data_IF_540928884452
#
_entry.id   IF_540928884452
#
_cell.length_a   1.000
_cell.length_b   1.000
_cell.length_c   1.000
_cell.angle_alpha   90.00
_cell.angle_beta   90.00
_cell.angle_gamma   90.00
#
_symmetry.space_group_name_H-M   'P 1'
#
loop_
_entity.id
_entity.type
_entity.pdbx_description
1 polymer ?
#
# COMPACT_ATOMS: atom_id res chain seq x y z
N UNK A 1 -4.07 22.98 -1.56
CA UNK A 1 -5.38 24.09 -1.56
C UNK A 1 -5.58 24.98 -2.96
N UNK A 2 -4.49 24.81 -4.13
CA UNK A 2 -5.09 25.79 -5.19
C UNK A 2 -6.15 25.13 -6.09
N UNK A 3 -6.04 24.18 -6.24
CA UNK A 3 -7.45 23.44 -6.88
C UNK A 3 -8.84 23.74 -6.34
N UNK A 4 -9.18 23.56 -5.18
CA UNK A 4 -10.26 23.58 -4.17
C UNK A 4 -10.29 24.65 -3.28
N UNK A 5 -9.32 25.83 -3.48
CA UNK A 5 -9.31 26.84 -2.36
C UNK A 5 -9.55 26.99 -1.29
N UNK A 6 -8.82 25.48 -0.57
CA UNK A 6 -9.12 25.18 0.83
C UNK A 6 -8.03 25.38 1.88
N UNK A 7 -7.73 26.22 2.54
CA UNK A 7 -6.72 26.38 3.08
C UNK A 7 -6.01 25.27 3.91
N UNK A 8 -4.58 25.62 3.75
CA UNK A 8 -3.89 24.57 4.04
C UNK A 8 -4.10 23.30 5.21
N UNK A 9 -4.49 23.41 6.58
CA UNK A 9 -4.95 23.26 7.49
C UNK A 9 -5.81 22.29 7.13
N UNK A 10 -7.06 22.90 6.36
CA UNK A 10 -8.75 21.71 5.90
C UNK A 10 -7.44 20.73 5.46
N UNK A 11 -7.06 21.15 4.13
CA UNK A 11 -6.12 20.40 2.90
C UNK A 11 -5.12 19.26 3.86
N UNK A 12 -4.32 19.59 4.57
CA UNK A 12 -3.97 18.17 5.43
C UNK A 12 -4.68 17.58 6.52
N UNK A 13 -6.15 18.06 7.06
CA UNK A 13 -7.08 17.24 7.43
C UNK A 13 -7.50 16.19 6.30
N UNK A 14 -7.81 16.63 5.07
CA UNK A 14 -8.35 15.68 4.27
C UNK A 14 -7.31 14.95 3.72
N UNK A 15 -6.16 15.09 3.35
CA UNK A 15 -4.64 13.92 3.22
C UNK A 15 -4.64 12.97 4.30
N UNK A 16 -5.18 13.55 5.93
CA UNK A 16 -5.00 12.47 6.65
C UNK A 16 -6.06 11.63 6.77
N UNK A 17 -7.05 11.58 5.82
CA UNK A 17 -8.21 10.38 5.87
C UNK A 17 -8.14 9.52 5.27
N UNK A 18 -7.15 9.40 3.79
CA UNK A 18 -6.56 8.60 3.07
C UNK A 18 -5.60 7.98 4.06
N UNK A 19 -4.85 8.08 4.39
CA UNK A 19 -3.31 7.21 5.69
C UNK A 19 -4.49 7.15 7.03
N UNK A 20 -5.49 7.86 7.36
CA UNK A 20 -6.07 7.05 8.68
C UNK A 20 -6.70 5.87 8.21
N UNK A 21 -7.56 5.67 6.52
CA UNK A 21 -8.49 4.65 6.21
C UNK A 21 -7.06 3.86 6.02
N UNK A 22 -6.37 4.02 5.15
CA UNK A 22 -5.40 2.96 5.11
C UNK A 22 -4.85 2.62 6.26
N UNK A 23 -4.44 2.68 7.29
CA UNK A 23 -4.23 2.25 8.42
C UNK A 23 -4.68 1.65 9.50
N UNK A 24 -6.42 1.81 9.75
CA UNK A 24 -7.34 1.19 10.58
C UNK A 24 -7.74 -0.07 10.00
N UNK A 25 -7.65 0.06 8.28
CA UNK A 25 -8.53 -0.98 7.74
C UNK A 25 -7.69 -2.23 7.70
N UNK A 26 -6.47 -2.07 7.64
CA UNK A 26 -5.44 -2.92 7.78
C UNK A 26 -6.10 -4.43 8.45
N UNK A 27 -6.17 -3.94 9.51
CA UNK A 27 -5.96 -5.19 10.35
C UNK A 27 -7.64 -6.10 9.78
N UNK A 28 -8.21 -5.31 9.54
CA UNK A 28 -9.93 -5.66 9.02
C UNK A 28 -9.58 -6.18 7.28
N UNK A 29 -8.49 -6.02 6.81
CA UNK A 29 -8.23 -6.51 5.48
C UNK A 29 -7.61 -7.83 5.96
N UNK A 30 -6.60 -8.09 6.71
CA UNK A 30 -6.28 -9.55 7.39
C UNK A 30 -7.29 -10.77 7.72
N UNK A 31 -8.37 -10.19 8.49
CA UNK A 31 -9.49 -10.93 8.80
C UNK A 31 -10.00 -11.38 7.59
N UNK A 32 -10.68 -10.04 6.60
CA UNK A 32 -10.95 -10.42 5.54
C UNK A 32 -10.39 -11.70 4.34
N UNK A 33 -8.97 -11.46 4.08
CA UNK A 33 -7.75 -12.55 3.61
C UNK A 33 -8.10 -13.25 4.20
N UNK A 34 -8.39 -14.18 5.50
CA UNK A 34 -8.04 -15.23 6.27
C UNK A 34 -9.94 -16.05 6.16
N UNK A 35 -10.68 -15.20 5.38
CA UNK A 35 -12.69 -15.58 5.52
C UNK A 35 -12.60 -16.00 4.20
N UNK A 36 -11.89 -14.88 2.98
CA UNK A 36 -12.12 -14.96 1.89
C UNK A 36 -11.22 -15.85 1.14
N UNK A 37 -10.03 -15.58 1.21
CA UNK A 37 -9.15 -16.38 0.79
C UNK A 37 -7.86 -14.62 -0.01
N UNK A 38 -6.75 -14.61 0.56
CA UNK A 38 -6.03 -12.82 -0.32
C UNK A 38 -6.37 -12.93 -1.67
N UNK A 39 -6.08 -13.76 -2.28
CA UNK A 39 -6.43 -13.98 -3.66
C UNK A 39 -7.82 -13.00 -4.17
N UNK A 40 -8.64 -13.59 -3.79
CA UNK A 40 -10.10 -12.57 -3.83
C UNK A 40 -10.07 -11.21 -4.06
N UNK A 41 -9.53 -10.67 -2.21
CA UNK A 41 -9.16 -9.49 -1.71
C UNK A 41 -8.41 -8.83 -2.57
N UNK A 42 -7.05 -8.83 -3.25
CA UNK A 42 -6.48 -8.71 -4.39
C UNK A 42 -7.14 -7.94 -5.56
N UNK A 43 -7.47 -8.64 -5.77
CA UNK A 43 -8.78 -8.81 -6.99
C UNK A 43 -9.72 -7.72 -6.79
N UNK A 44 -10.03 -7.75 -5.57
CA UNK A 44 -11.41 -6.76 -5.48
C UNK A 44 -10.62 -5.29 -5.23
N UNK A 45 -9.87 -5.48 -4.45
CA UNK A 45 -8.80 -4.03 -4.23
C UNK A 45 -8.23 -3.17 -5.49
N UNK A 46 -7.60 -4.34 -6.61
CA UNK A 46 -7.02 -3.49 -7.69
C UNK A 46 -8.42 -3.07 -9.02
N UNK A 47 -9.46 -4.09 -8.40
CA UNK A 47 -10.65 -3.55 -9.27
C UNK A 47 -11.64 -2.08 -8.86
N UNK A 48 -11.20 -2.12 -7.48
CA UNK A 48 -12.23 -0.61 -6.72
C UNK A 48 -10.97 -0.08 -6.85
N UNK A 49 -9.90 -0.10 -6.70
CA UNK A 49 -8.89 1.01 -6.78
C UNK A 49 -8.96 1.23 -8.51
N UNK A 50 -8.95 0.79 -9.50
CA UNK A 50 -8.84 1.43 -10.45
C UNK A 50 -10.39 2.11 -11.16
N UNK A 51 -11.73 1.73 -10.80
CA UNK A 51 -12.66 2.42 -10.82
C UNK A 51 -12.15 3.58 -10.27
N UNK A 52 -11.57 4.04 -8.80
CA UNK A 52 -11.35 5.45 -8.03
C UNK A 52 -10.71 5.97 -8.60
N UNK A 53 -9.37 5.26 -9.37
CA UNK A 53 -8.47 6.02 -9.71
C UNK A 53 -8.98 6.43 -11.55
N UNK A 54 -9.63 5.89 -11.87
CA UNK A 54 -10.27 6.38 -13.40
C UNK A 54 -11.04 7.62 -12.73
N UNK A 55 -11.95 8.02 -11.76
CA UNK A 55 -12.67 8.93 -11.69
C UNK A 55 -11.95 9.98 -11.31
N UNK A 56 -10.61 9.68 -10.54
CA UNK A 56 -10.17 10.85 -9.98
C UNK A 56 -8.94 11.01 -11.09
N UNK A 57 -8.52 10.61 -12.28
CA UNK A 57 -7.81 11.01 -13.08
C UNK A 57 -8.58 12.11 -14.41
N UNK A 58 -9.95 11.91 -14.18
CA UNK A 58 -10.55 12.70 -14.83
C UNK A 58 -10.22 14.54 -14.64
N UNK A 59 -9.59 15.00 -15.78
CA UNK A 59 -9.45 16.24 -15.40
C UNK A 59 -10.97 17.15 -15.53
N UNK A 60 -11.25 18.55 -14.85
CA UNK A 60 -12.23 19.78 -15.20
C UNK A 60 -12.31 19.54 -16.74
N UNK A 61 -12.94 19.29 -17.63
CA UNK A 61 -13.15 19.18 -19.20
C UNK A 61 -14.47 20.10 -19.15
N UNK A 62 -14.50 21.39 -19.89
CA UNK A 62 -15.77 22.22 -21.11
C UNK A 62 -16.01 21.43 -21.89
N UNK A 63 -17.00 20.89 -22.04
CA UNK A 63 -17.73 20.39 -23.34
C UNK A 63 -18.71 21.06 -24.16
N UNK A 64 -18.48 20.96 -25.36
CA UNK A 64 -19.41 21.50 -26.70
C UNK A 64 -20.19 20.68 -27.31
N UNK A 65 -20.93 20.24 -27.30
CA UNK A 65 -22.14 19.18 -27.79
C UNK A 65 -22.70 20.13 -29.05
N UNK A 66 -22.40 19.96 -30.18
CA UNK A 66 -23.14 20.85 -31.22
C UNK A 66 -24.62 19.79 -31.80
N UNK A 67 -25.60 20.58 -31.06
CA UNK A 67 -26.64 19.77 -30.92
C UNK A 67 -27.23 20.15 -32.15
N UNK A 68 -28.52 19.48 -32.60
CA UNK A 68 -29.19 19.69 -33.82
C UNK A 68 -30.33 21.67 -33.56
N UNK A 69 -30.41 21.82 -32.44
CA UNK A 69 -31.17 23.40 -32.50
C UNK A 69 -30.15 24.56 -31.77
N UNK A 70 -28.55 24.15 -31.42
CA UNK A 70 -27.52 24.89 -31.09
C UNK A 70 -26.43 24.09 -30.12
N UNK A 71 -25.44 24.45 -30.26
CA UNK A 71 -24.37 24.00 -29.02
C UNK A 71 -25.03 24.21 -27.54
N UNK A 72 -24.42 23.35 -27.09
CA UNK A 72 -24.84 22.67 -25.74
C UNK A 72 -23.40 23.05 -24.76
N UNK A 73 -23.27 23.76 -24.22
CA UNK A 73 -21.75 23.77 -23.60
C UNK A 73 -22.56 23.39 -21.63
N UNK A 74 -21.31 22.09 -21.43
CA UNK A 74 -21.53 21.51 -19.96
C UNK A 74 -20.05 21.32 -19.53
N UNK A 75 -20.06 21.76 -18.17
CA UNK A 75 -18.62 21.60 -17.69
C UNK A 75 -18.73 20.14 -16.41
N UNK A 76 -17.91 19.57 -16.83
CA UNK A 76 -17.93 18.34 -15.71
C UNK A 76 -16.29 18.72 -15.33
N UNK A 77 -16.89 18.45 -14.40
CA UNK A 77 -15.85 19.01 -12.70
C UNK A 77 -16.07 18.37 -11.14
N UNK A 78 -15.25 17.65 -10.84
CA UNK A 78 -15.15 16.96 -9.58
C UNK A 78 -14.98 17.42 -8.27
N UNK A 79 -15.96 17.34 -7.53
CA UNK A 79 -16.45 18.58 -6.90
C UNK A 79 -15.90 17.97 -5.31
N UNK A 80 -15.25 18.80 -4.14
CA UNK A 80 -14.61 18.70 -3.23
C UNK A 80 -14.81 17.32 -2.10
N UNK A 81 -16.11 17.30 -2.38
CA UNK A 81 -16.96 16.07 -1.30
C UNK A 81 -16.90 14.90 -2.25
N UNK A 82 -17.32 14.87 -2.90
CA UNK A 82 -16.88 13.32 -4.14
C UNK A 82 -15.55 12.76 -4.20
N UNK A 83 -14.24 13.56 -4.58
CA UNK A 83 -13.28 13.78 -3.93
C UNK A 83 -12.74 13.22 -3.03
N UNK A 84 -13.17 13.79 -1.99
CA UNK A 84 -12.76 12.87 -0.54
C UNK A 84 -13.16 11.72 -0.20
N UNK A 85 -15.08 11.69 -0.64
CA UNK A 85 -15.19 10.40 -0.35
C UNK A 85 -14.35 9.15 -1.11
N UNK A 86 -13.90 9.56 -2.68
CA UNK A 86 -13.37 8.48 -3.78
C UNK A 86 -12.23 8.16 -2.81
N UNK A 87 -11.21 8.97 -2.19
CA UNK A 87 -9.84 9.20 -2.09
C UNK A 87 -9.97 8.30 -0.73
N UNK A 88 -10.85 8.50 -0.03
CA UNK A 88 -11.15 7.50 1.15
C UNK A 88 -11.65 6.11 0.57
N UNK A 89 -12.55 6.22 -0.35
CA UNK A 89 -12.77 4.40 -0.34
C UNK A 89 -11.63 4.03 -1.33
N UNK A 90 -10.64 4.73 -1.60
CA UNK A 90 -9.17 4.26 -2.33
C UNK A 90 -8.58 3.34 -1.37
N UNK A 91 -8.13 4.75 -0.34
CA UNK A 91 -7.74 4.05 1.15
C UNK A 91 -8.10 3.32 1.48
N UNK A 92 -9.13 2.60 1.67
CA UNK A 92 -9.97 1.87 2.64
C UNK A 92 -9.26 0.15 1.47
N UNK A 93 -9.71 0.34 0.17
CA UNK A 93 -9.21 -1.24 -0.38
C UNK A 93 -7.98 -1.24 -0.34
N UNK A 94 -7.21 -0.33 -0.84
CA UNK A 94 -5.38 -0.07 -0.99
C UNK A 94 -5.12 -0.84 0.64
N UNK A 95 -5.61 -0.35 1.74
CA UNK A 95 -4.80 -1.10 3.19
C UNK A 95 -5.57 -2.72 3.03
N UNK A 96 -6.77 -3.60 2.53
CA UNK A 96 -7.13 -4.74 2.17
C UNK A 96 -5.83 -5.38 1.53
N UNK A 97 -5.72 -4.68 0.23
CA UNK A 97 -4.64 -5.32 -0.38
C UNK A 97 -3.59 -5.50 0.04
N UNK A 98 -3.20 -4.72 1.26
CA UNK A 98 -1.69 -4.61 1.25
C UNK A 98 -1.38 -5.75 2.73
N UNK A 99 -2.71 -6.02 3.29
CA UNK A 99 -2.71 -7.06 4.28
C UNK A 99 -2.41 -8.01 3.09
N UNK A 100 -3.47 -8.08 2.17
CA UNK A 100 -3.55 -9.94 1.46
C UNK A 100 -1.79 -9.65 0.73
N UNK A 101 -1.62 -8.94 0.51
CA UNK A 101 0.09 -9.18 -0.19
C UNK A 101 0.88 -10.00 1.21
N UNK A 102 0.99 -9.25 2.31
CA UNK A 102 1.96 -9.60 3.66
C UNK A 102 0.77 -10.93 3.56
N UNK A 103 -0.01 -11.75 3.30
CA UNK A 103 -0.32 -12.69 4.16
C UNK A 103 0.03 -13.48 2.92
N UNK A 104 0.43 -13.88 1.39
CA UNK A 104 0.58 -14.56 0.38
C UNK A 104 2.58 -14.82 0.97
N UNK A 105 2.99 -14.19 1.57
CA UNK A 105 4.46 -14.12 1.99
C UNK A 105 4.97 -15.59 2.56
N UNK A 106 3.91 -15.85 4.16
CA UNK A 106 4.43 -17.25 4.76
C UNK A 106 3.96 -18.57 4.12
N UNK A 107 3.07 -18.48 2.92
CA UNK A 107 2.25 -19.05 1.92
C UNK A 107 3.00 -19.44 1.26
N UNK A 108 3.54 -18.63 0.33
CA UNK A 108 4.73 -18.76 -0.50
C UNK A 108 6.09 -19.03 -0.32
N UNK A 109 6.86 -18.58 1.06
CA UNK A 109 8.02 -18.51 1.60
C UNK A 109 7.93 -18.37 2.59
N UNK A 110 8.08 -19.83 3.48
CA UNK A 110 7.84 -20.08 5.03
C UNK A 110 8.73 -19.84 5.61
N UNK A 111 10.28 -20.58 5.02
CA UNK A 111 11.15 -20.42 5.47
C UNK A 111 12.14 -19.20 5.32
N UNK A 112 11.36 -18.10 4.26
CA UNK A 112 12.01 -17.11 4.19
C UNK A 112 11.23 -15.72 4.31
N UNK A 113 10.20 -16.05 4.86
CA UNK A 113 9.16 -15.16 5.27
C UNK A 113 9.88 -13.37 5.66
N UNK A 114 11.50 -13.50 6.52
CA UNK A 114 11.34 -12.12 7.18
C UNK A 114 12.07 -11.49 5.89
N UNK A 115 13.28 -12.40 4.87
CA UNK A 115 13.71 -12.05 3.92
C UNK A 115 12.72 -11.36 3.37
N UNK A 116 11.89 -12.51 2.48
CA UNK A 116 11.15 -11.96 1.58
C UNK A 116 9.86 -10.77 1.78
N UNK A 117 9.46 -11.00 3.18
CA UNK A 117 9.45 -9.22 3.62
C UNK A 117 9.54 -8.40 4.00
N UNK A 118 10.43 -8.22 3.67
CA UNK A 118 11.46 -7.05 3.26
C UNK A 118 12.08 -6.53 2.72
N UNK A 119 12.22 -7.50 1.40
CA UNK A 119 12.01 -7.19 -0.09
C UNK A 119 11.18 -6.75 -0.42
N UNK A 120 10.18 -6.91 -0.47
CA UNK A 120 8.95 -6.98 -0.46
C UNK A 120 8.63 -5.21 -0.11
N UNK A 121 8.66 -4.67 1.76
CA UNK A 121 8.62 -3.64 1.85
C UNK A 121 9.88 -2.89 1.28
N UNK A 122 10.92 -2.78 0.77
CA UNK A 122 11.85 -2.47 0.01
C UNK A 122 11.44 -1.67 -1.47
N UNK A 123 11.27 -2.95 -1.91
CA UNK A 123 9.94 -2.62 -3.39
C UNK A 123 9.18 -1.15 -3.21
N UNK A 124 8.36 -1.55 -2.47
CA UNK A 124 7.36 -0.48 -1.31
C UNK A 124 7.83 0.12 -1.48
N UNK A 125 8.81 0.67 -0.62
CA UNK A 125 9.35 2.36 -0.52
C UNK A 125 10.56 3.02 -1.56
N UNK A 126 10.72 1.82 -2.67
CA UNK A 126 11.17 2.42 -3.74
C UNK A 126 10.06 3.18 -4.53
N UNK A 127 8.93 2.74 -4.27
CA UNK A 127 7.93 3.12 -5.22
C UNK A 127 7.56 4.76 -4.03
N UNK A 128 7.59 5.02 -2.83
CA UNK A 128 7.41 6.36 -2.32
C UNK A 128 8.81 6.79 -2.87
N UNK A 129 9.87 6.62 -3.68
CA UNK A 129 10.68 7.74 -3.87
C UNK A 129 10.73 8.43 -5.82
N UNK A 130 10.04 6.27 -5.90
CA UNK A 130 10.07 7.20 -7.56
C UNK A 130 8.90 7.61 -7.75
N UNK A 131 7.62 7.51 -7.02
CA UNK A 131 6.49 8.04 -7.79
C UNK A 131 6.25 9.79 -7.49
N UNK A 132 6.13 9.89 -6.04
CA UNK A 132 6.17 11.54 -6.57
C UNK A 132 7.48 12.22 -7.39
N UNK A 133 8.60 11.78 -7.64
CA UNK A 133 9.44 12.23 -8.47
C UNK A 133 8.72 12.28 -10.05
N UNK A 134 8.04 10.59 -10.51
CA UNK A 134 7.24 10.68 -11.75
C UNK A 134 5.76 11.90 -11.89
N UNK A 135 5.32 11.74 -10.98
CA UNK A 135 4.44 12.91 -10.73
C UNK A 135 4.90 14.08 -10.69
N UNK A 136 5.92 14.49 -9.93
CA UNK A 136 6.64 15.57 -11.06
C UNK A 136 6.36 16.16 -12.14
N UNK A 137 7.29 15.69 -13.14
CA UNK A 137 7.96 15.52 -14.37
C UNK A 137 6.27 15.95 -15.06
N UNK A 138 5.22 14.49 -14.59
CA UNK A 138 4.00 14.19 -15.50
C UNK A 138 3.17 15.28 -15.12
N UNK A 139 3.35 15.98 -14.48
CA UNK A 139 2.83 17.28 -13.60
C UNK A 139 3.03 18.59 -14.48
N UNK A 140 4.80 18.48 -14.79
CA UNK A 140 5.05 19.50 -15.74
C UNK A 140 4.57 19.26 -16.97
N UNK A 141 4.92 18.78 -16.92
CA UNK A 141 4.61 17.80 -18.60
C UNK A 141 3.40 18.53 -19.35
N UNK A 142 2.51 17.90 -18.62
CA UNK A 142 1.23 17.70 -19.01
C UNK A 142 0.13 19.30 -18.04
N UNK A 143 0.61 20.01 -17.35
CA UNK A 143 -0.23 20.96 -16.59
C UNK A 143 -1.23 20.23 -16.30
N UNK A 144 -1.81 19.54 -16.39
CA UNK A 144 -2.66 18.74 -15.22
C UNK A 144 -2.66 17.95 -13.87
N UNK A 145 -2.94 18.89 -12.94
CA UNK A 145 -3.32 18.20 -11.49
C UNK A 145 -3.63 16.25 -11.10
N UNK A 146 -4.54 16.39 -12.10
CA UNK A 146 -5.06 14.99 -11.98
C UNK A 146 -4.24 13.93 -12.52
N UNK A 147 -2.75 14.48 -13.62
CA UNK A 147 -1.95 13.67 -14.05
C UNK A 147 -1.34 12.45 -13.26
N UNK A 148 -1.23 13.03 -11.69
CA UNK A 148 -0.66 11.82 -10.64
C UNK A 148 -1.60 10.81 -10.92
N UNK A 149 -3.47 10.53 -10.68
CA UNK A 149 -3.86 10.15 -10.73
C UNK A 149 -4.18 8.92 -11.76
N UNK A 150 -3.80 9.74 -13.22
CA UNK A 150 -3.64 8.94 -14.36
C UNK A 150 -2.62 7.41 -14.50
N UNK A 151 -0.95 8.53 -13.99
CA UNK A 151 -0.59 7.50 -13.86
C UNK A 151 -0.52 6.08 -12.48
N UNK A 152 -1.20 6.50 -11.77
CA UNK A 152 -1.49 5.96 -10.31
C UNK A 152 -2.49 4.72 -11.62
N UNK A 153 -3.46 5.09 -12.02
CA UNK A 153 -4.36 4.15 -12.58
C UNK A 153 -3.58 3.70 -13.60
N UNK A 154 -2.76 3.73 -14.37
CA UNK A 154 -1.66 2.87 -15.57
C UNK A 154 -1.55 1.76 -14.33
N UNK A 155 -0.79 2.24 -13.61
CA UNK A 155 0.61 1.38 -12.60
C UNK A 155 -1.14 0.42 -12.15
N UNK A 156 -1.96 0.82 -11.98
CA UNK A 156 -2.89 -0.72 -11.22
C UNK A 156 -3.67 -1.10 -12.34
N UNK A 157 -3.84 -0.76 -13.42
CA UNK A 157 -4.28 -1.86 -14.73
C UNK A 157 -2.99 -2.73 -15.21
N UNK A 158 -1.62 -2.00 -15.09
CA UNK A 158 -0.85 -3.24 -15.00
C UNK A 158 -0.33 -4.02 -14.37
N UNK A 159 -0.46 -3.79 -12.99
CA UNK A 159 -0.39 -4.59 -11.58
C UNK A 159 -1.32 -6.12 -12.05
N UNK A 160 -2.85 -5.78 -12.17
CA UNK A 160 -3.59 -5.94 -12.05
C UNK A 160 -3.63 -7.40 -13.29
N UNK A 161 -3.27 -7.01 -14.70
CA UNK A 161 -2.53 -7.85 -15.70
C UNK A 161 -1.45 -8.64 -15.32
N UNK A 162 -0.20 -8.05 -14.45
CA UNK A 162 0.30 -8.99 -13.86
C UNK A 162 0.16 -10.04 -12.92
N UNK A 163 -0.62 -9.44 -12.02
CA UNK A 163 -0.63 -10.48 -11.58
C UNK A 163 -1.96 -11.45 -12.08
N UNK A 164 -2.93 -11.36 -12.52
CA UNK A 164 -3.96 -12.02 -13.76
C UNK A 164 -2.72 -13.02 -14.29
N UNK A 165 -1.86 -12.78 -14.89
CA UNK A 165 -0.96 -13.38 -15.83
C UNK A 165 -0.20 -14.55 -14.83
N UNK A 166 0.28 -13.88 -13.96
CA UNK A 166 1.18 -15.06 -13.08
C UNK A 166 0.05 -15.78 -12.56
N UNK A 167 -1.12 -15.36 -12.00
CA UNK A 167 -2.09 -16.80 -11.38
C UNK A 167 -2.41 -17.88 -12.45
N UNK A 168 -2.75 -17.34 -13.96
CA UNK A 168 -3.15 -18.19 -14.67
C UNK A 168 -1.60 -19.28 -15.03
N UNK A 169 -0.51 -18.32 -14.97
CA UNK A 169 0.79 -19.22 -15.58
C UNK A 169 0.59 -20.48 -14.30
N UNK A 170 0.45 -19.87 -12.71
CA UNK A 170 0.47 -20.82 -12.12
C UNK A 170 -0.25 -22.28 -11.46
N UNK A 171 -1.58 -21.78 -12.75
CA UNK A 171 -2.80 -22.46 -12.67
C UNK A 171 -2.09 -23.63 -13.56
N UNK A 172 -1.68 -22.94 -14.57
CA UNK A 172 -1.69 -24.37 -16.07
C UNK A 172 -0.48 -24.85 -15.64
N UNK A 173 0.67 -24.62 -14.75
CA UNK A 173 1.73 -25.52 -14.10
C UNK A 173 1.48 -26.36 -13.24
N UNK A 174 0.32 -25.92 -12.27
CA UNK A 174 -0.25 -26.87 -11.27
C UNK A 174 -1.38 -28.17 -12.15
N UNK A 175 -1.92 -27.68 -13.34
CA UNK A 175 -2.81 -28.48 -14.13
C UNK A 175 -2.19 -29.82 -14.65
N UNK A 176 -0.38 -29.64 -15.29
CA UNK A 176 0.41 -30.44 -15.30
C UNK A 176 1.07 -31.26 -14.76
N UNK A 177 0.53 -31.18 -12.99
CA UNK A 177 1.57 -32.04 -12.03
C UNK A 177 0.40 -32.75 -11.71
N UNK A 178 0.48 -34.28 -11.54
CA UNK A 178 -0.30 -35.08 -10.95
C UNK A 178 -1.40 -34.55 -9.28
N UNK A 179 -2.34 -33.90 -9.45
CA UNK A 179 -2.65 -33.35 -8.07
C UNK A 179 -2.48 -34.35 -6.97
N UNK A 180 -2.46 -35.46 -7.22
CA UNK A 180 -1.90 -36.55 -5.90
C UNK A 180 -0.45 -36.15 -5.19
N UNK A 181 0.19 -35.84 -5.88
CA UNK A 181 2.15 -35.68 -5.83
C UNK A 181 2.01 -34.19 -5.30
N UNK A 182 0.79 -33.25 -4.96
CA UNK A 182 1.21 -31.88 -4.74
C UNK A 182 1.24 -32.22 -3.21
N UNK A 183 2.20 -31.66 -2.22
CA UNK A 183 1.83 -31.11 -0.85
C UNK A 183 0.27 -30.60 -0.95
N UNK A 184 -0.30 -31.21 -0.16
CA UNK A 184 -1.84 -30.88 -0.18
C UNK A 184 -1.30 -29.43 0.74
N UNK A 185 -1.91 -28.32 0.05
CA UNK A 185 -1.51 -27.12 0.79
C UNK A 185 -1.70 -27.15 1.89
N UNK A 186 -1.00 -27.25 3.25
CA UNK A 186 -1.11 -28.00 4.58
C UNK A 186 -2.07 -26.20 4.95
N UNK A 187 -3.37 -26.23 5.31
CA UNK A 187 -3.68 -25.27 5.70
C UNK A 187 -2.98 -25.81 7.23
N UNK A 188 -1.78 -24.79 7.50
CA UNK A 188 -1.18 -24.37 8.41
C UNK A 188 -1.00 -25.23 9.74
N UNK A 189 -0.62 -26.84 9.51
CA UNK A 189 -0.53 -27.46 10.72
C UNK A 189 0.74 -28.48 9.61
N UNK A 190 1.80 -28.80 10.53
CA UNK A 190 3.19 -29.08 10.36
C UNK A 190 4.26 -28.39 9.63
N UNK A 191 4.56 -27.17 9.94
CA UNK A 191 5.87 -26.70 9.64
C UNK A 191 6.67 -26.33 10.70
N UNK A 192 7.03 -26.98 11.42
CA UNK A 192 8.26 -26.63 12.50
C UNK A 192 8.96 -28.15 12.57
N UNK A 193 10.10 -28.22 12.03
CA UNK A 193 11.25 -29.57 12.40
C UNK A 193 12.38 -28.58 13.67
N UNK A 194 12.09 -28.58 15.24
CA UNK A 194 12.55 -28.05 15.98
C UNK A 194 14.34 -28.24 15.95
N UNK A 195 14.51 -29.24 15.27
CA UNK A 195 16.17 -29.64 15.62
C UNK A 195 16.95 -28.82 14.85
N UNK A 196 16.86 -27.99 14.46
CA UNK A 196 17.53 -27.41 13.09
C UNK A 196 18.20 -25.58 13.95
N UNK A 197 17.97 -25.10 14.70
CA UNK A 197 18.40 -24.02 15.63
C UNK A 197 19.03 -24.34 16.78
N UNK A 198 20.47 -24.11 16.47
CA UNK A 198 21.97 -24.34 17.11
C UNK A 198 21.85 -23.34 18.46
N UNK A 199 21.83 -23.56 19.49
CA UNK A 199 21.70 -22.77 20.98
C UNK A 199 22.46 -21.43 20.59
N UNK A 200 22.44 -20.09 20.86
CA UNK A 200 22.88 -19.15 20.90
C UNK A 200 22.01 -18.30 22.15
N UNK A 201 22.32 -17.62 23.24
CA UNK A 201 21.89 -17.16 24.43
C UNK A 201 21.21 -15.81 24.34
N UNK A 202 20.35 -15.52 23.11
CA UNK A 202 19.46 -14.87 23.39
C UNK A 202 18.19 -15.48 23.85
N UNK A 203 16.92 -14.82 24.36
CA UNK A 203 15.69 -14.79 25.11
C UNK A 203 14.76 -15.13 23.85
N UNK A 204 15.20 -16.09 23.01
CA UNK A 204 14.12 -16.35 21.62
C UNK A 204 13.64 -17.62 22.37
N UNK A 205 12.43 -17.53 21.58
CA UNK A 205 11.07 -18.74 22.01
C UNK A 205 12.33 -19.67 21.22
N UNK A 206 12.35 -20.78 21.67
CA UNK A 206 12.48 -21.97 20.92
C UNK A 206 11.34 -22.46 20.15
N UNK A 207 10.25 -22.22 20.75
CA UNK A 207 8.94 -22.72 20.15
C UNK A 207 7.80 -21.44 20.02
N UNK A 208 6.66 -21.26 19.00
CA UNK A 208 5.81 -20.59 18.48
C UNK A 208 4.87 -21.54 18.51
N UNK A 209 4.02 -21.79 19.15
CA UNK A 209 2.60 -22.55 18.85
C UNK A 209 1.56 -21.90 18.73
N UNK A 210 1.42 -20.62 18.01
CA UNK A 210 -0.75 -19.75 18.77
C UNK A 210 -1.53 -20.85 18.17
N UNK A 211 -1.60 -21.64 17.97
CA UNK A 211 -2.72 -22.63 17.50
C UNK A 211 -3.07 -23.03 18.60
N UNK A 212 -2.01 -23.64 19.16
CA UNK A 212 -1.89 -24.61 20.61
C UNK A 212 -2.90 -23.60 21.94
N UNK A 213 -4.00 -23.88 21.99
CA UNK A 213 -4.92 -22.92 23.42
C UNK A 213 -4.14 -22.91 24.41
N UNK A 214 -3.21 -24.36 24.88
CA UNK A 214 -2.51 -24.39 26.13
C UNK A 214 -1.47 -23.28 26.25
N UNK A 215 -0.08 -23.57 25.40
CA UNK A 215 0.85 -22.42 25.07
C UNK A 215 0.32 -21.04 25.03
N UNK A 216 -1.13 -21.02 24.11
CA UNK A 216 -1.59 -19.78 23.99
C UNK A 216 -1.98 -18.84 25.40
N UNK A 217 -2.81 -19.40 25.99
CA UNK A 217 -3.13 -18.91 27.81
C UNK A 217 -1.76 -18.59 28.59
N UNK A 218 -0.90 -19.93 28.79
CA UNK A 218 -0.11 -19.97 29.42
C UNK A 218 1.18 -19.04 29.00
N UNK A 219 1.50 -18.74 28.02
CA UNK A 219 2.85 -17.77 27.69
C UNK A 219 2.47 -16.50 26.50
N UNK A 220 2.13 -17.56 25.49
CA UNK A 220 1.70 -17.05 24.09
C UNK A 220 0.92 -15.31 23.97
N UNK A 221 0.00 -15.16 24.71
CA UNK A 221 -0.77 -13.96 24.60
C UNK A 221 -0.21 -13.15 25.19
N UNK A 222 0.47 -13.39 26.60
CA UNK A 222 1.45 -12.30 27.61
C UNK A 222 2.24 -11.80 26.42
N UNK A 223 3.03 -12.45 25.77
CA UNK A 223 4.31 -12.33 24.44
C UNK A 223 3.67 -11.21 23.47
N UNK A 224 3.01 -11.76 23.19
CA UNK A 224 2.10 -11.58 22.01
C UNK A 224 1.76 -9.87 22.21
N UNK A 225 0.78 -10.16 23.14
CA UNK A 225 0.29 -8.50 23.40
C UNK A 225 1.55 -7.47 23.87
N UNK A 226 2.51 -8.03 24.91
CA UNK A 226 3.73 -7.04 25.13
C UNK A 226 4.06 -6.30 23.56
N UNK A 227 5.20 -7.30 22.87
CA UNK A 227 5.34 -6.41 21.54
C UNK A 227 4.37 -5.77 20.71
N UNK A 228 3.15 -6.32 20.51
CA UNK A 228 2.14 -5.56 20.40
C UNK A 228 2.21 -3.99 20.70
N UNK A 229 2.13 -4.07 22.29
CA UNK A 229 2.47 -2.75 22.96
C UNK A 229 3.07 -1.66 22.88
N UNK A 230 4.38 -2.38 22.77
CA UNK A 230 5.84 -1.74 22.20
C UNK A 230 5.83 -1.30 20.78
N UNK A 231 5.26 -1.88 19.78
CA UNK A 231 5.57 -2.01 18.46
C UNK A 231 4.52 -1.18 17.56
N UNK A 232 3.18 -0.74 17.86
CA UNK A 232 2.30 0.23 17.61
C UNK A 232 2.90 1.39 18.13
N UNK A 233 3.17 2.33 19.56
CA UNK A 233 3.83 3.47 19.50
C UNK A 233 5.43 3.74 18.44
N UNK A 234 5.92 2.60 18.77
CA UNK A 234 7.68 2.96 17.77
C UNK A 234 6.87 2.97 16.42
N UNK A 235 5.73 2.36 15.43
CA UNK A 235 5.55 2.80 14.40
C UNK A 235 4.80 3.65 14.10
N UNK A 236 3.88 4.36 15.12
CA UNK A 236 3.01 5.57 14.89
C UNK A 236 4.27 6.48 14.73
N UNK A 237 5.38 6.69 15.92
CA UNK A 237 6.46 7.47 15.68
C UNK A 237 7.46 7.44 14.25
N UNK A 238 7.84 7.13 13.94
CA UNK A 238 8.62 6.52 13.13
C UNK A 238 7.42 6.84 11.35
N UNK A 239 6.53 6.53 11.32
CA UNK A 239 5.92 7.10 10.14
C UNK A 239 5.29 8.60 10.36
N UNK A 240 5.35 9.08 11.78
CA UNK A 240 4.64 10.71 11.88
C UNK A 240 5.90 11.13 12.00
N UNK A 241 7.24 10.73 12.17
CA UNK A 241 8.72 11.49 11.51
C UNK A 241 8.39 11.60 10.28
N UNK A 242 8.09 10.78 9.48
CA UNK A 242 8.12 10.81 7.93
C UNK A 242 7.03 11.47 7.47
N UNK A 243 6.30 11.64 8.36
CA UNK A 243 4.60 12.88 7.52
C UNK A 243 5.40 14.36 7.88
N UNK A 244 5.86 14.55 8.84
CA UNK A 244 6.41 16.02 9.14
C UNK A 244 7.63 16.05 8.19
N UNK A 245 8.12 15.17 7.30
CA UNK A 245 8.97 15.69 6.54
C UNK A 245 8.48 16.16 5.09
N UNK A 246 7.47 15.67 5.28
CA UNK A 246 6.04 16.16 3.78
C UNK A 246 5.94 17.32 3.92
N UNK A 247 5.41 17.53 5.57
CA UNK A 247 4.63 18.92 5.55
C UNK A 247 5.54 20.11 5.67
N UNK A 248 6.98 19.99 6.04
CA UNK A 248 8.17 20.85 6.16
C UNK A 248 8.84 21.31 4.14
N UNK A 249 9.01 19.98 3.52
CA UNK A 249 9.00 20.47 2.09
C UNK A 249 7.74 21.18 1.89
N UNK A 250 6.82 20.85 1.91
CA UNK A 250 5.54 21.87 1.35
C UNK A 250 5.19 23.27 1.92
N UNK A 251 6.42 23.71 3.05
CA UNK A 251 6.50 24.57 3.73
C UNK A 251 7.36 25.95 3.02
N UNK A 252 8.47 24.90 2.21
CA UNK A 252 9.84 25.59 2.08
C UNK A 252 9.54 26.92 1.38
N UNK A 253 8.88 26.92 0.33
CA UNK A 253 8.70 28.24 -0.13
C UNK A 253 8.12 29.14 0.55
N UNK A 254 7.38 29.14 1.52
CA UNK A 254 6.29 30.13 2.39
C UNK A 254 7.56 30.90 2.98
N UNK A 255 8.52 29.99 3.35
CA UNK A 255 10.05 30.95 4.15
C UNK A 255 11.01 31.02 3.92
N UNK A 256 10.85 31.48 2.27
CA UNK A 256 12.21 31.96 1.75
C UNK A 256 12.83 31.12 0.57
N UNK A 257 12.57 29.60 0.45
CA UNK A 257 13.18 29.35 -0.43
C UNK A 257 12.59 28.55 -1.38
N UNK A 258 13.32 29.37 -2.97
CA UNK A 258 12.62 29.37 -3.91
C UNK A 258 13.29 27.86 -5.14
N UNK A 259 12.54 26.65 -4.12
CA UNK A 259 12.41 25.79 -4.92
C UNK A 259 11.10 25.34 -5.98
N UNK A 260 11.70 25.13 -7.38
CA UNK A 260 11.01 24.69 -8.26
C UNK A 260 10.07 23.38 -7.73
N UNK A 261 8.79 23.39 -8.41
CA UNK A 261 7.87 22.12 -8.16
C UNK A 261 8.47 20.58 -8.09
N UNK A 262 9.36 20.15 -8.78
CA UNK A 262 10.09 19.17 -9.10
C UNK A 262 11.06 19.30 -8.22
N UNK A 263 11.97 20.40 -7.38
CA UNK A 263 12.67 19.77 -6.71
C UNK A 263 12.03 19.72 -5.51
N UNK A 264 11.18 20.35 -5.19
CA UNK A 264 10.29 19.65 -3.81
C UNK A 264 9.91 18.53 -3.90
N UNK A 265 9.55 17.85 -4.79
CA UNK A 265 8.91 16.49 -5.04
C UNK A 265 10.30 15.87 -5.10
N UNK A 266 11.61 15.79 -5.58
CA UNK A 266 13.08 15.20 -5.10
C UNK A 266 13.15 15.29 -3.67
N UNK A 267 12.78 16.30 -3.27
CA UNK A 267 13.24 16.49 -1.32
C UNK A 267 11.97 15.86 -1.12
N UNK A 268 11.04 15.63 -0.92
CA UNK A 268 10.09 14.83 -0.96
C UNK A 268 10.27 13.05 -0.58
N UNK A 269 11.22 12.92 -1.85
CA UNK A 269 11.18 11.70 -2.12
C UNK A 269 12.14 10.64 -1.39
N UNK A 270 13.12 11.54 -0.98
CA UNK A 270 14.21 11.30 -0.39
C UNK A 270 14.18 10.72 1.01
N UNK A 271 13.42 10.42 2.03
CA UNK A 271 13.30 9.52 3.11
C UNK A 271 12.56 8.54 2.42
N UNK A 272 11.70 7.90 1.50
CA UNK A 272 11.58 6.72 0.69
C UNK A 272 12.69 6.05 -0.14
N UNK A 273 13.81 6.87 -0.14
CA UNK A 273 14.73 6.01 -0.60
C UNK A 273 15.80 5.45 0.16
N UNK A 274 15.99 6.76 1.31
CA UNK A 274 16.67 5.70 2.96
C UNK A 274 16.43 4.46 3.36
N UNK A 275 15.01 5.00 3.66
CA UNK A 275 14.06 4.01 3.73
C UNK A 275 13.94 2.25 3.26
N UNK A 276 14.31 2.55 1.52
CA UNK A 276 13.95 1.75 0.98
C UNK A 276 15.48 1.03 1.23
N UNK A 277 16.64 1.63 0.91
CA UNK A 277 18.25 1.07 1.28
C UNK A 277 18.10 0.54 2.12
N UNK A 278 18.40 1.17 3.32
CA UNK A 278 18.29 0.63 4.34
C UNK A 278 17.94 -0.77 5.10
N UNK A 279 16.59 -1.06 3.57
CA UNK A 279 16.16 -2.56 4.22
C UNK A 279 17.13 -3.55 3.87
N UNK A 280 17.48 -3.21 2.98
CA UNK A 280 18.29 -4.34 2.00
C UNK A 280 19.11 -4.81 3.47
N UNK A 281 19.95 -3.98 4.39
CA UNK A 281 20.71 -4.67 4.98
C UNK A 281 20.13 -5.29 6.32
N UNK A 282 19.16 -5.13 6.43
CA UNK A 282 18.22 -5.53 7.59
C UNK A 282 17.77 -6.51 7.12
N UNK A 283 17.31 -7.15 5.92
CA UNK A 283 16.80 -8.33 5.26
C UNK A 283 17.65 -9.91 5.01
N UNK A 284 18.68 -9.47 5.45
CA UNK A 284 19.94 -10.18 5.07
C UNK A 284 20.13 -10.45 6.48
#
# INVERSE_FOLDING_TARGET
SEVYHVDVKVAGMLAATFSLSASLFRAYGGMLSDKYGARKIMYATFGVSMLCLFMLSYPSTDYVIHGIKGDIAFSTSMGLVPFVITVFVLGFFMSLGKAAVYKHIPVYYPDHVGSVGGMVGMVGGLGGFVLPIVFGVVSDLTNIWTSCFMVLFALVVVALGWMHMAIRQMEQKASGIDVRSLPQFPEMAELHDPSKHAAGETRVLEEWKPEDANFWEATGERIARRNLYISIPALLLAFSVWMVWSMVVAKLPLIGFDYSTDQLFWLAALPGLSGATFRIFYSF
#
